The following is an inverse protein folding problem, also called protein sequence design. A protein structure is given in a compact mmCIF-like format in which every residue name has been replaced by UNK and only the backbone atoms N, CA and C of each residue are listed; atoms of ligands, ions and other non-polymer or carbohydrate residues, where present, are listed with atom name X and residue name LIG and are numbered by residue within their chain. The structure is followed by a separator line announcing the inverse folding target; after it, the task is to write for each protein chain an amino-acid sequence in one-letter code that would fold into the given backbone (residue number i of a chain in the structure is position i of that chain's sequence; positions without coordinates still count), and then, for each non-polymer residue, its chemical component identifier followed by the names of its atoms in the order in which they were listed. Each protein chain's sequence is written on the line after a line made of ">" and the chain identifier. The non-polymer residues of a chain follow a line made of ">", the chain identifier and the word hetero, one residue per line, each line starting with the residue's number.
data_IF_226604518258
#
_entry.id   IF_226604518258
#
_cell.length_a   1.000
_cell.length_b   1.000
_cell.length_c   1.000
_cell.angle_alpha   90.00
_cell.angle_beta   90.00
_cell.angle_gamma   90.00
#
_symmetry.space_group_name_H-M   'P 1'
#
loop_
_entity.id
_entity.type
_entity.pdbx_description
1 polymer ?
#
# COMPACT_ATOMS: atom_id res chain seq x y z
N UNK A 1 -5.98 15.61 -11.29
CA UNK A 1 -7.00 14.30 -10.72
C UNK A 1 -6.58 13.44 -9.65
N UNK A 2 -7.40 13.81 -8.92
CA UNK A 2 -7.22 12.70 -8.30
C UNK A 2 -8.31 11.34 -7.65
N UNK A 3 -7.85 10.20 -7.80
CA UNK A 3 -8.40 9.05 -7.20
C UNK A 3 -7.93 8.29 -5.77
N UNK A 4 -9.05 8.09 -5.39
CA UNK A 4 -9.23 7.65 -3.79
C UNK A 4 -9.85 6.57 -4.00
N UNK A 5 -9.15 5.13 -3.06
CA UNK A 5 -9.29 4.15 -3.12
C UNK A 5 -9.49 2.95 -1.70
N UNK A 6 -10.34 2.33 -1.06
CA UNK A 6 -10.63 1.82 0.12
C UNK A 6 -10.42 0.10 -0.14
N UNK A 7 -9.91 -0.47 0.83
CA UNK A 7 -9.72 -1.74 0.38
C UNK A 7 -9.89 -2.54 2.17
N UNK A 8 -11.19 -2.82 2.61
CA UNK A 8 -11.32 -3.40 3.58
C UNK A 8 -10.58 -4.77 4.59
N UNK A 9 -9.91 -4.53 5.43
CA UNK A 9 -9.17 -5.52 6.28
C UNK A 9 -9.87 -7.09 6.40
N UNK A 10 -9.75 -8.27 6.80
CA UNK A 10 -10.08 -9.46 6.62
C UNK A 10 -10.01 -10.60 7.84
N UNK A 11 -10.82 -11.23 8.49
CA UNK A 11 -10.41 -11.90 9.31
C UNK A 11 -10.97 -13.29 8.82
N UNK A 12 -9.92 -14.41 8.91
CA UNK A 12 -10.27 -15.84 8.96
C UNK A 12 -11.64 -16.50 9.89
N UNK A 13 -12.68 -16.98 9.77
CA UNK A 13 -13.44 -17.17 10.61
C UNK A 13 -13.07 -18.63 10.73
N UNK A 14 -12.33 -19.74 10.16
CA UNK A 14 -11.78 -21.25 10.45
C UNK A 14 -11.06 -21.25 9.14
N UNK A 15 -10.46 -21.95 8.62
CA UNK A 15 -9.52 -22.93 7.93
C UNK A 15 -8.25 -22.47 7.56
N UNK A 16 -8.42 -21.34 8.18
CA UNK A 16 -6.69 -20.92 7.77
C UNK A 16 -5.51 -21.24 7.76
N UNK A 17 -5.15 -22.27 8.24
CA UNK A 17 -4.11 -22.92 8.42
C UNK A 17 -4.02 -24.35 6.86
N UNK A 18 -5.21 -24.67 6.96
CA UNK A 18 -5.62 -25.81 5.59
C UNK A 18 -6.24 -25.30 4.39
N UNK A 19 -6.38 -23.98 4.02
CA UNK A 19 -6.24 -23.49 2.90
C UNK A 19 -5.22 -24.07 1.58
N UNK A 20 -3.89 -23.47 2.81
CA UNK A 20 -2.89 -23.58 1.55
C UNK A 20 -2.49 -24.98 1.19
N UNK A 21 -3.23 -25.82 1.67
CA UNK A 21 -3.28 -27.29 1.38
C UNK A 21 -4.69 -27.37 0.80
N UNK A 22 -5.34 -26.59 0.23
CA UNK A 22 -6.52 -26.51 -0.76
C UNK A 22 -7.96 -26.71 0.08
N UNK A 23 -7.97 -26.89 1.29
CA UNK A 23 -9.29 -27.34 2.15
C UNK A 23 -9.97 -25.86 2.07
N UNK A 24 -11.28 -25.82 2.17
CA UNK A 24 -12.30 -24.76 2.32
C UNK A 24 -11.47 -23.96 3.71
N UNK A 25 -11.68 -22.42 3.17
CA UNK A 25 -12.12 -21.47 4.49
C UNK A 25 -13.02 -20.44 4.41
N UNK A 26 -13.11 -19.45 5.45
CA UNK A 26 -14.29 -19.08 5.75
C UNK A 26 -13.59 -17.39 5.67
N UNK A 27 -13.92 -16.63 5.49
CA UNK A 27 -13.29 -15.20 5.04
C UNK A 27 -14.35 -14.19 6.06
N UNK A 28 -14.07 -13.24 6.95
CA UNK A 28 -14.93 -12.16 7.02
C UNK A 28 -14.32 -10.58 6.62
N UNK A 29 -14.85 -10.23 5.67
CA UNK A 29 -14.31 -8.62 5.31
C UNK A 29 -14.25 -7.60 6.85
N UNK A 30 -14.09 -6.78 7.37
CA UNK A 30 -14.21 -6.05 8.35
C UNK A 30 -14.28 -4.48 7.90
N UNK A 31 -15.24 -3.99 8.60
CA UNK A 31 -15.26 -2.09 8.15
C UNK A 31 -14.32 -1.55 8.61
N UNK A 32 -13.14 -1.70 8.87
CA UNK A 32 -11.83 -1.54 9.10
C UNK A 32 -11.03 -1.11 7.33
N UNK A 33 -10.13 0.17 6.83
CA UNK A 33 -9.70 -0.04 5.72
C UNK A 33 -8.60 0.72 5.50
N UNK A 34 -7.85 -0.02 4.43
CA UNK A 34 -6.88 0.61 3.79
C UNK A 34 -7.22 1.86 3.23
N UNK A 35 -6.73 3.12 3.06
CA UNK A 35 -6.73 4.00 1.72
C UNK A 35 -6.32 4.30 0.99
N UNK A 36 -5.77 4.55 -0.33
CA UNK A 36 -4.89 4.69 -1.23
C UNK A 36 -5.17 6.23 -2.16
N UNK A 37 -4.55 7.00 -2.14
CA UNK A 37 -4.70 8.25 -2.90
C UNK A 37 -4.07 8.50 -3.99
N UNK A 38 -4.06 8.88 -5.03
CA UNK A 38 -3.13 9.21 -6.06
C UNK A 38 -3.79 10.43 -6.87
N UNK A 39 -2.89 11.27 -6.47
CA UNK A 39 -3.20 12.66 -7.45
C UNK A 39 -1.95 12.85 -8.03
N UNK A 40 -2.62 13.60 -8.95
CA UNK A 40 -1.54 14.43 -10.10
C UNK A 40 -0.98 15.68 -9.42
N UNK A 41 0.08 15.75 -9.05
CA UNK A 41 0.63 17.12 -8.98
C UNK A 41 1.53 18.07 -9.71
N UNK A 42 1.92 19.39 -9.53
CA UNK A 42 2.47 19.91 -10.18
C UNK A 42 3.99 20.18 -9.99
N UNK A 43 4.88 19.08 -10.38
CA UNK A 43 6.08 19.12 -9.79
C UNK A 43 6.57 17.61 -11.05
N UNK A 44 8.44 17.95 -11.02
CA UNK A 44 8.90 16.72 -11.89
C UNK A 44 8.89 15.53 -10.88
N UNK A 45 8.89 15.78 -9.79
CA UNK A 45 9.12 14.34 -9.27
C UNK A 45 7.98 14.01 -8.90
N UNK A 46 8.00 12.25 -8.37
CA UNK A 46 6.86 12.13 -7.48
C UNK A 46 6.66 11.65 -6.19
N UNK A 47 6.21 11.70 -5.60
CA UNK A 47 6.45 11.58 -3.89
C UNK A 47 5.30 10.52 -3.57
N UNK A 48 5.60 10.31 -2.08
CA UNK A 48 5.42 8.90 -1.86
C UNK A 48 5.19 9.35 0.02
N UNK A 49 3.52 8.97 0.90
CA UNK A 49 3.27 9.59 1.86
C UNK A 49 2.94 7.70 2.78
N UNK A 50 3.32 7.19 3.36
CA UNK A 50 2.36 6.51 4.48
C UNK A 50 2.22 7.05 5.68
N UNK A 51 1.21 6.94 6.22
CA UNK A 51 0.59 7.20 7.72
C UNK A 51 1.44 6.25 8.78
N UNK A 52 2.24 5.33 8.76
CA UNK A 52 2.87 4.34 8.94
C UNK A 52 4.38 5.26 9.54
N UNK A 53 5.05 5.73 8.80
CA UNK A 53 6.16 6.68 8.83
C UNK A 53 5.33 8.27 9.31
N UNK A 54 4.55 8.40 9.22
CA UNK A 54 4.33 10.36 9.10
C UNK A 54 5.31 11.20 8.47
N UNK A 55 6.01 11.00 7.09
CA UNK A 55 6.62 11.58 6.31
C UNK A 55 6.51 11.44 5.19
N UNK A 56 6.84 12.28 4.19
CA UNK A 56 6.84 12.12 2.55
C UNK A 56 8.24 12.04 1.95
N UNK A 57 8.48 11.01 1.02
CA UNK A 57 9.32 10.72 0.31
C UNK A 57 9.43 11.39 -0.92
N UNK A 58 10.94 11.31 -1.72
CA UNK A 58 10.21 11.76 -2.72
C UNK A 58 11.38 10.63 -4.21
N UNK A 59 10.78 10.58 -5.37
CA UNK A 59 11.53 9.00 -6.16
C UNK A 59 11.17 9.53 -7.14
N UNK A 60 12.03 9.32 -7.96
CA UNK A 60 11.93 9.15 -9.71
C UNK A 60 12.04 7.65 -10.41
N UNK A 61 11.72 7.56 -11.31
CA UNK A 61 12.23 6.36 -12.03
C UNK A 61 13.24 6.51 -12.68
N UNK A 62 14.63 5.51 -12.46
CA UNK A 62 16.01 5.59 -13.53
C UNK A 62 15.13 4.95 -15.07
N UNK A 63 15.84 4.56 -15.28
CA UNK A 63 16.12 4.14 -17.24
C UNK A 63 15.87 2.60 -16.84
N UNK A 64 15.66 2.00 -16.24
CA UNK A 64 14.83 0.56 -15.99
C UNK A 64 13.62 0.49 -15.81
N UNK A 65 13.25 1.73 -15.21
CA UNK A 65 11.83 2.09 -14.45
C UNK A 65 11.73 1.31 -13.18
N UNK A 66 12.87 1.78 -12.64
CA UNK A 66 12.46 1.35 -11.07
C UNK A 66 12.65 2.28 -10.35
N UNK A 67 12.31 2.46 -8.97
CA UNK A 67 12.20 3.57 -8.26
C UNK A 67 13.24 3.66 -7.93
N UNK A 68 14.01 5.19 -7.57
CA UNK A 68 15.13 5.40 -6.92
C UNK A 68 14.58 7.02 -6.48
N UNK A 69 14.78 5.92 -5.20
CA UNK A 69 14.44 7.67 -3.87
C UNK A 69 15.57 8.58 -3.69
N UNK A 70 14.79 9.95 -4.18
CA UNK A 70 15.66 10.82 -3.99
C UNK A 70 16.55 11.55 -2.69
N UNK A 71 15.99 11.50 -1.78
CA UNK A 71 15.96 12.26 0.01
C UNK A 71 16.69 11.15 0.98
N UNK A 72 15.67 9.87 0.63
CA UNK A 72 15.54 9.10 1.88
C UNK A 72 14.74 7.78 1.32
N UNK A 73 15.07 6.34 1.70
CA UNK A 73 14.42 5.58 1.08
C UNK A 73 12.64 5.26 2.37
N UNK A 74 12.12 4.99 2.30
CA UNK A 74 10.83 4.51 3.07
C UNK A 74 10.95 3.09 3.83
N UNK A 75 12.26 2.32 2.96
CA UNK A 75 12.71 0.85 3.72
C UNK A 75 11.52 0.05 3.33
N UNK A 76 10.59 -0.94 3.82
CA UNK A 76 10.13 -1.92 3.75
C UNK A 76 8.65 -1.56 3.33
N UNK A 77 8.36 -0.10 3.75
CA UNK A 77 6.90 0.56 3.49
C UNK A 77 6.85 0.83 1.97
N UNK A 78 7.91 1.21 1.79
CA UNK A 78 8.02 1.65 -0.09
C UNK A 78 7.88 0.16 -0.99
N UNK A 79 8.07 -0.52 -0.34
CA UNK A 79 7.87 -2.49 -0.99
C UNK A 79 7.15 -2.62 -2.20
N UNK A 80 5.97 -1.99 -1.60
CA UNK A 80 4.43 -2.42 -2.50
C UNK A 80 4.49 -1.51 -3.99
N UNK A 81 4.52 -0.24 -3.56
CA UNK A 81 4.45 0.72 -4.52
C UNK A 81 5.65 -0.01 -5.34
N UNK A 82 6.86 0.27 -5.72
CA UNK A 82 7.98 -0.61 -6.15
C UNK A 82 7.94 -1.77 -6.86
N UNK A 83 7.21 -2.71 -6.12
CA UNK A 83 6.32 -4.07 -6.95
C UNK A 83 5.63 -3.48 -8.15
N UNK A 84 4.73 -2.46 -7.88
CA UNK A 84 2.97 -2.34 -8.32
C UNK A 84 3.48 -1.74 -9.26
N UNK A 85 4.62 -0.53 -9.57
CA UNK A 85 5.23 0.34 -10.68
C UNK A 85 5.87 -0.78 -11.33
N UNK A 86 6.36 -1.76 -10.74
CA UNK A 86 7.39 -3.08 -11.84
C UNK A 86 6.11 -4.17 -12.50
N UNK A 87 4.79 -4.34 -11.54
CA UNK A 87 4.60 -5.14 -12.30
C UNK A 87 3.55 -4.53 -13.08
N UNK A 88 2.86 -3.64 -13.26
CA UNK A 88 2.21 -3.10 -14.05
C UNK A 88 2.57 -2.13 -15.15
N UNK A 89 4.35 -2.37 -15.39
CA UNK A 89 4.83 -1.40 -16.31
C UNK A 89 4.47 0.32 -16.04
N UNK A 90 3.98 0.84 -15.19
CA UNK A 90 3.55 2.29 -15.06
C UNK A 90 4.49 3.10 -14.63
N UNK A 91 4.66 4.48 -15.81
CA UNK A 91 5.89 5.58 -15.50
C UNK A 91 5.19 6.60 -14.71
N UNK A 92 5.24 6.71 -13.29
CA UNK A 92 4.45 8.19 -12.79
C UNK A 92 5.07 9.16 -13.06
N UNK A 93 5.38 10.03 -13.27
CA UNK A 93 5.60 11.40 -13.31
C UNK A 93 4.76 12.44 -12.75
N UNK A 94 5.35 13.05 -11.75
CA UNK A 94 4.73 14.24 -11.34
C UNK A 94 3.38 13.49 -10.33
N UNK A 95 3.44 12.88 -9.52
CA UNK A 95 2.35 11.73 -9.24
C UNK A 95 2.37 12.03 -7.62
N UNK A 96 1.89 11.93 -6.97
CA UNK A 96 1.55 11.65 -5.44
C UNK A 96 0.91 10.50 -5.05
N UNK A 97 1.49 9.58 -4.52
CA UNK A 97 1.06 8.51 -3.64
C UNK A 97 0.67 8.32 -2.27
N UNK A 98 -0.35 8.09 -1.36
CA UNK A 98 -0.46 8.47 -0.43
C UNK A 98 -1.50 6.85 0.43
N UNK A 99 -0.87 6.24 1.40
CA UNK A 99 -1.18 5.38 1.72
C UNK A 99 -1.28 5.31 3.29
N UNK A 100 -3.10 5.42 3.90
CA UNK A 100 -3.05 5.37 5.10
C UNK A 100 -4.03 3.88 5.81
N UNK A 101 -3.06 3.66 6.64
CA UNK A 101 -3.29 1.76 7.25
C UNK A 101 -3.71 2.62 8.78
N UNK A 102 -4.21 3.59 8.85
CA UNK A 102 -4.16 3.74 10.10
C UNK A 102 -5.53 3.28 10.71
N UNK A 103 -6.13 3.22 10.20
CA UNK A 103 -7.86 1.73 10.58
C UNK A 103 -7.69 0.41 11.03
N UNK A 104 -6.47 -0.03 10.90
CA UNK A 104 -5.83 -1.42 10.71
C UNK A 104 -5.23 -1.73 12.48
N UNK A 105 -4.65 -0.31 13.14
CA UNK A 105 -4.22 -0.12 14.09
C UNK A 105 -5.44 0.33 15.53
N UNK A 106 -5.01 0.06 16.65
CA UNK A 106 -6.25 0.46 17.90
C UNK A 106 -5.10 1.15 18.98
N UNK A 107 -5.10 2.04 19.59
CA UNK A 107 -3.85 2.84 20.79
C UNK A 107 -2.37 2.41 20.11
N UNK A 108 -2.05 2.54 18.62
CA UNK A 108 -0.80 2.08 18.71
C UNK A 108 -0.38 0.27 18.35
N UNK A 109 -1.66 -0.49 18.56
CA UNK A 109 -1.48 -1.80 18.52
C UNK A 109 -2.01 -2.61 17.02
N UNK A 110 -1.07 -3.14 16.54
CA UNK A 110 -1.91 -3.98 14.84
C UNK A 110 -2.36 -4.95 15.29
N UNK A 111 -3.90 -4.65 14.61
CA UNK A 111 -5.27 -5.60 15.12
C UNK A 111 -4.67 -7.11 14.11
N UNK A 112 -3.71 -7.29 13.17
CA UNK A 112 -4.22 -8.53 12.66
C UNK A 112 -4.97 -8.57 11.46
N UNK A 113 -5.91 -8.27 11.23
CA UNK A 113 -6.90 -7.89 9.77
C UNK A 113 -6.91 -7.74 8.54
N UNK A 114 -5.19 -8.41 8.24
CA UNK A 114 -4.87 -8.02 6.85
C UNK A 114 -4.33 -7.13 6.19
N UNK A 115 -4.10 -5.75 6.91
CA UNK A 115 -3.36 -4.81 5.92
C UNK A 115 -2.74 -5.41 5.02
N UNK A 116 -1.92 -5.93 4.85
CA UNK A 116 -0.88 -6.27 3.25
C UNK A 116 -1.78 -6.70 2.41
N UNK A 117 -2.67 -7.43 2.73
CA UNK A 117 -3.61 -7.82 1.51
C UNK A 117 -4.46 -6.69 1.16
N UNK A 118 -5.07 -5.82 2.13
CA UNK A 118 -5.96 -4.74 1.65
C UNK A 118 -4.69 -3.67 0.73
N UNK A 119 -3.55 -3.30 0.97
CA UNK A 119 -2.86 -2.47 0.50
C UNK A 119 -2.97 -2.87 -1.06
N UNK A 120 -2.63 -4.59 -1.13
CA UNK A 120 -2.26 -5.46 -2.15
C UNK A 120 -3.21 -5.29 -2.75
N UNK A 121 -4.53 -4.78 -3.21
CA UNK A 121 -5.96 -4.77 -3.98
C UNK A 121 -5.80 -3.57 -4.71
#
# INVERSE_FOLDING_TARGET
>A
MKVDMTAPGKVFLCGEYMAIEGAKATLLSVSRSAEISIEKIESSENRFITSALEKEFLFQLNNRSEIEWINESPGEYGLFLEIAIKVLGIKPFGVKFSINTDGFFESGIKLGIGSSAAISV
#
